data_IF_590254612950
#
_entry.id   IF_590254612950
#
_cell.length_a   1.000
_cell.length_b   1.000
_cell.length_c   1.000
_cell.angle_alpha   90.00
_cell.angle_beta   90.00
_cell.angle_gamma   90.00
#
_symmetry.space_group_name_H-M   'P 1'
#
loop_
_entity.id
_entity.type
_entity.pdbx_description
1 polymer ?
#
# COMPACT_ATOMS: atom_id res chain seq x y z
N UNK A 1 41.84 10.63 -33.30
CA UNK A 1 40.63 9.76 -32.93
C UNK A 1 40.00 10.95 -31.64
N UNK A 2 39.56 11.31 -31.67
CA UNK A 2 39.09 13.05 -31.14
C UNK A 2 38.17 11.85 -29.98
N UNK A 3 38.38 12.66 -28.50
CA UNK A 3 38.18 12.18 -27.40
C UNK A 3 37.00 12.68 -27.03
N UNK A 4 36.58 13.32 -27.79
CA UNK A 4 34.91 13.91 -27.47
C UNK A 4 34.05 12.45 -27.79
N UNK A 5 34.64 11.48 -29.13
CA UNK A 5 33.59 10.69 -30.16
C UNK A 5 33.81 9.21 -28.79
N UNK A 6 34.67 9.20 -27.72
CA UNK A 6 34.64 8.23 -26.75
C UNK A 6 33.99 8.63 -25.58
N UNK A 7 33.85 9.84 -25.42
CA UNK A 7 33.60 10.30 -24.30
C UNK A 7 31.88 10.15 -24.25
N UNK A 8 31.45 10.30 -25.85
CA UNK A 8 29.81 10.54 -26.59
C UNK A 8 29.66 8.08 -26.32
N UNK A 9 30.59 7.81 -27.18
CA UNK A 9 30.22 5.85 -26.71
C UNK A 9 30.00 5.64 -25.73
N UNK A 10 31.01 6.07 -24.54
CA UNK A 10 30.73 5.96 -23.15
C UNK A 10 29.33 6.23 -22.38
N UNK A 11 28.88 7.77 -22.59
CA UNK A 11 27.70 7.57 -22.36
C UNK A 11 26.67 7.53 -22.86
N UNK A 12 26.77 6.92 -24.16
CA UNK A 12 25.37 5.93 -24.67
C UNK A 12 25.50 4.62 -24.41
N UNK A 13 26.75 3.80 -23.59
CA UNK A 13 26.86 2.67 -23.27
C UNK A 13 25.97 2.82 -21.73
N UNK A 14 26.28 3.37 -20.72
CA UNK A 14 25.72 4.01 -19.99
C UNK A 14 24.44 4.44 -20.13
N UNK A 15 23.57 5.10 -20.75
CA UNK A 15 22.24 5.25 -20.91
C UNK A 15 21.25 3.57 -21.34
N UNK A 16 21.94 3.24 -22.17
CA UNK A 16 21.98 1.68 -22.66
C UNK A 16 21.86 1.19 -21.59
N UNK A 17 22.65 1.24 -20.56
CA UNK A 17 22.56 -0.34 -19.58
C UNK A 17 21.83 0.23 -18.10
N UNK A 18 21.59 1.73 -18.00
CA UNK A 18 20.72 2.54 -17.32
C UNK A 18 19.00 2.06 -17.71
N UNK A 19 18.77 2.14 -19.06
CA UNK A 19 17.51 1.90 -19.36
C UNK A 19 17.31 0.12 -19.51
N UNK A 20 17.84 -0.61 -19.44
CA UNK A 20 18.05 -1.62 -19.37
C UNK A 20 18.02 -2.16 -18.10
N UNK A 21 18.51 -1.70 -17.13
CA UNK A 21 18.10 -1.92 -15.50
C UNK A 21 16.85 -1.36 -15.13
N UNK A 22 16.27 0.02 -15.69
CA UNK A 22 15.13 0.20 -15.74
C UNK A 22 14.00 -0.68 -16.09
N UNK A 23 14.07 -0.97 -17.45
CA UNK A 23 13.26 -2.28 -17.79
C UNK A 23 12.90 -3.28 -17.14
N UNK A 24 14.20 -3.71 -16.65
CA UNK A 24 14.09 -5.20 -15.63
C UNK A 24 13.64 -5.00 -14.70
N UNK A 25 13.93 -3.93 -14.48
CA UNK A 25 12.99 -3.45 -12.69
C UNK A 25 11.61 -3.71 -12.95
N UNK A 26 10.85 -2.78 -14.10
CA UNK A 26 9.95 -2.87 -14.40
C UNK A 26 9.33 -4.10 -15.07
N UNK A 27 9.81 -4.88 -15.38
CA UNK A 27 9.39 -6.21 -15.82
C UNK A 27 9.04 -7.12 -14.51
N UNK A 28 10.13 -7.01 -13.14
CA UNK A 28 9.68 -7.87 -12.07
C UNK A 28 8.53 -7.37 -11.40
N UNK A 29 8.30 -5.73 -11.50
CA UNK A 29 7.34 -5.58 -11.01
C UNK A 29 6.00 -5.72 -11.69
N UNK A 30 5.55 -5.91 -12.91
CA UNK A 30 4.53 -6.08 -13.52
C UNK A 30 4.20 -7.62 -13.04
N UNK A 31 5.32 -8.43 -12.98
CA UNK A 31 4.80 -9.93 -12.19
C UNK A 31 4.60 -10.20 -11.18
N UNK A 32 5.05 -9.06 -10.06
CA UNK A 32 4.23 -9.07 -8.87
C UNK A 32 3.19 -8.09 -8.91
N UNK A 33 2.41 -7.17 -9.33
CA UNK A 33 1.00 -6.78 -10.43
C UNK A 33 0.67 -7.55 -10.32
N UNK A 34 0.37 -8.40 -11.05
CA UNK A 34 -0.12 -9.08 -11.92
C UNK A 34 -0.13 -10.53 -11.36
N UNK A 35 0.50 -11.26 -10.24
CA UNK A 35 0.04 -11.93 -9.09
C UNK A 35 -0.71 -11.86 -7.84
N UNK A 36 -0.47 -10.36 -7.95
CA UNK A 36 -1.46 -9.59 -6.85
C UNK A 36 -2.80 -9.31 -7.16
N UNK A 37 -2.81 -9.10 -8.97
CA UNK A 37 -4.24 -8.70 -9.34
C UNK A 37 -5.23 -9.89 -9.38
N UNK A 38 -4.22 -11.42 -9.18
CA UNK A 38 -4.91 -12.58 -9.43
C UNK A 38 -5.32 -13.55 -7.94
N UNK A 39 -4.88 -12.50 -7.02
CA UNK A 39 -4.75 -12.79 -5.54
C UNK A 39 -5.88 -11.71 -5.18
N UNK A 40 -6.46 -10.61 -5.69
CA UNK A 40 -7.17 -9.63 -5.91
C UNK A 40 -8.68 -10.07 -6.43
N UNK A 41 -8.57 -11.14 -7.26
CA UNK A 41 -10.21 -11.69 -8.12
C UNK A 41 -11.06 -12.49 -7.35
N UNK A 42 -10.23 -12.77 -6.05
CA UNK A 42 -11.01 -13.48 -5.37
C UNK A 42 -12.10 -12.75 -4.66
N UNK A 43 -13.03 -12.65 -5.16
CA UNK A 43 -14.44 -12.33 -4.55
C UNK A 43 -14.64 -12.33 -3.03
N UNK A 44 -14.47 -11.37 -1.78
CA UNK A 44 -15.45 -11.52 -1.20
C UNK A 44 -15.27 -12.53 -0.42
N UNK A 45 -14.94 -13.46 -0.03
CA UNK A 45 -15.19 -14.59 0.85
C UNK A 45 -15.29 -14.14 2.48
N UNK A 46 -16.20 -13.35 2.76
CA UNK A 46 -15.82 -13.38 4.55
C UNK A 46 -15.35 -14.85 4.72
N UNK A 47 -14.43 -14.45 5.53
CA UNK A 47 -13.32 -15.79 5.95
C UNK A 47 -14.66 -17.00 6.71
N UNK A 48 -15.20 -17.96 6.56
CA UNK A 48 -16.04 -19.28 6.50
C UNK A 48 -16.30 -19.14 7.89
N UNK A 49 -15.48 -18.80 9.47
CA UNK A 49 -15.59 -18.56 10.67
C UNK A 49 -16.38 -17.11 10.89
N UNK A 50 -16.57 -16.34 10.23
CA UNK A 50 -17.51 -15.20 10.34
C UNK A 50 -19.18 -15.80 9.87
N UNK A 51 -19.31 -17.35 9.19
CA UNK A 51 -20.65 -17.52 8.97
C UNK A 51 -21.46 -18.71 9.95
N UNK A 52 -20.20 -18.99 10.41
CA UNK A 52 -20.86 -20.37 11.22
C UNK A 52 -21.10 -19.51 12.83
N UNK A 53 -21.18 -18.13 13.06
CA UNK A 53 -21.38 -18.02 14.52
C UNK A 53 -23.03 -16.88 14.82
N UNK A 54 -23.71 -17.70 14.47
CA UNK A 54 -25.32 -16.86 14.89
C UNK A 54 -25.58 -15.09 14.44
N UNK A 55 -26.49 -14.48 14.51
CA UNK A 55 -26.80 -13.19 14.66
C UNK A 55 -25.84 -12.53 14.89
N UNK A 56 -24.38 -12.24 14.82
CA UNK A 56 -23.50 -10.90 14.86
C UNK A 56 -23.53 -9.70 13.78
N UNK A 57 -23.67 -8.55 14.84
CA UNK A 57 -23.81 -7.13 13.84
C UNK A 57 -22.31 -6.72 13.59
N UNK A 58 -21.94 -6.71 12.51
CA UNK A 58 -20.55 -6.51 12.04
C UNK A 58 -20.87 -4.89 11.99
N UNK A 59 -20.27 -4.00 12.22
CA UNK A 59 -19.81 -2.09 12.22
C UNK A 59 -18.81 -1.88 10.95
N UNK A 60 -18.69 -1.91 10.14
CA UNK A 60 -17.86 -1.73 9.03
C UNK A 60 -17.52 -0.43 9.12
N UNK A 61 -16.34 0.30 9.14
CA UNK A 61 -15.99 1.48 9.00
C UNK A 61 -15.04 1.19 7.82
N UNK A 62 -15.79 2.26 6.50
CA UNK A 62 -14.93 2.68 5.50
C UNK A 62 -14.46 4.20 5.51
N UNK A 63 -12.97 4.42 5.31
CA UNK A 63 -12.02 5.52 5.29
C UNK A 63 -12.24 6.23 3.72
N UNK A 64 -13.25 6.93 3.23
CA UNK A 64 -13.49 7.69 2.27
C UNK A 64 -12.29 8.05 1.56
N UNK A 65 -11.33 9.07 2.19
CA UNK A 65 -9.93 9.78 1.91
C UNK A 65 -8.65 9.66 3.49
N UNK A 66 -8.30 8.50 3.25
CA UNK A 66 -6.91 8.46 3.69
C UNK A 66 -5.75 9.48 3.63
N UNK A 67 -5.62 9.97 2.37
CA UNK A 67 -4.63 11.47 2.08
C UNK A 67 -5.21 12.44 2.74
N UNK A 68 -5.79 13.22 3.09
CA UNK A 68 -6.43 14.38 3.54
C UNK A 68 -6.27 14.09 4.77
N UNK A 69 -6.50 12.69 5.80
CA UNK A 69 -6.19 12.65 7.00
C UNK A 69 -4.89 12.83 7.18
N UNK A 70 -4.00 12.19 6.50
CA UNK A 70 -2.45 12.57 6.73
C UNK A 70 -2.22 13.87 6.05
N UNK A 71 -2.55 14.84 5.68
CA UNK A 71 -2.08 16.38 5.25
C UNK A 71 -3.00 17.10 6.86
N UNK A 72 -4.08 16.62 7.65
CA UNK A 72 -4.19 17.09 8.70
C UNK A 72 -3.52 16.77 9.74
N UNK A 73 -2.79 15.38 10.27
CA UNK A 73 -1.84 14.77 11.08
C UNK A 73 -0.59 15.56 10.50
N UNK A 74 0.10 16.17 10.78
CA UNK A 74 1.63 16.67 10.02
C UNK A 74 2.68 15.98 10.78
N UNK A 75 2.23 15.40 11.67
CA UNK A 75 3.84 14.02 12.17
C UNK A 75 3.75 12.76 11.20
N UNK A 76 2.77 12.68 10.19
CA UNK A 76 2.60 11.62 9.56
C UNK A 76 2.87 12.08 7.65
N UNK A 77 2.34 13.52 7.54
CA UNK A 77 3.47 14.15 6.08
C UNK A 77 4.90 14.57 6.58
N UNK A 78 5.15 14.53 7.68
CA UNK A 78 6.49 15.25 7.47
C UNK A 78 8.35 14.07 7.47
N UNK A 79 7.70 12.84 8.09
CA UNK A 79 8.50 11.80 8.16
C UNK A 79 8.08 10.92 7.32
N UNK A 80 7.07 11.19 6.47
CA UNK A 80 6.39 10.27 5.28
C UNK A 80 6.39 10.90 3.86
N UNK A 81 6.92 12.38 3.56
CA UNK A 81 6.42 12.79 2.68
C UNK A 81 7.21 12.09 1.10
N UNK A 82 8.09 11.35 1.17
CA UNK A 82 8.48 10.66 0.14
C UNK A 82 8.23 9.17 0.23
N UNK A 83 7.44 8.99 0.83
CA UNK A 83 6.79 7.70 0.83
C UNK A 83 6.07 7.83 -0.51
N UNK A 84 5.59 6.73 -1.58
CA UNK A 84 4.46 6.54 -2.80
C UNK A 84 3.03 6.84 -2.05
N UNK A 85 1.90 7.01 -2.41
CA UNK A 85 0.33 7.40 -2.45
C UNK A 85 0.12 5.88 -1.61
N UNK A 86 0.73 4.69 -2.74
CA UNK A 86 -0.35 3.38 -1.46
C UNK A 86 0.43 3.11 -0.57
N UNK A 87 1.63 3.26 -0.28
CA UNK A 87 2.33 2.94 1.32
C UNK A 87 1.37 3.94 2.08
N UNK A 88 1.56 5.18 2.08
CA UNK A 88 0.57 6.19 2.77
C UNK A 88 -0.21 5.63 3.00
N UNK A 89 -1.12 5.39 2.25
CA UNK A 89 -2.72 4.79 2.52
C UNK A 89 -3.01 3.78 3.75
N UNK A 90 -1.92 2.92 3.12
CA UNK A 90 -1.67 1.13 3.65
C UNK A 90 -1.46 2.06 5.79
N UNK A 91 0.08 2.76 5.74
CA UNK A 91 -0.42 3.78 7.13
C UNK A 91 -1.51 4.28 7.86
N UNK A 92 -2.09 4.99 6.92
CA UNK A 92 -3.21 5.72 7.66
C UNK A 92 -4.30 4.46 7.94
N UNK A 93 -4.57 3.45 7.17
CA UNK A 93 -5.22 2.68 7.35
C UNK A 93 -4.98 1.36 8.51
N UNK A 94 -3.73 1.08 8.91
CA UNK A 94 -3.33 0.63 9.78
C UNK A 94 -3.35 1.25 11.81
N UNK A 95 -2.68 2.74 11.44
CA UNK A 95 -2.99 3.67 12.48
C UNK A 95 -4.33 4.28 12.94
N UNK A 96 -5.69 4.50 11.84
CA UNK A 96 -6.77 4.12 12.10
C UNK A 96 -7.38 2.76 12.84
N UNK A 97 -6.82 2.13 12.61
CA UNK A 97 -7.01 0.67 13.19
C UNK A 97 -6.71 0.50 14.71
N UNK A 98 -5.37 0.73 14.81
CA UNK A 98 -4.95 0.79 16.02
C UNK A 98 -5.38 2.21 17.07
N UNK A 99 -5.78 2.75 16.99
CA UNK A 99 -6.46 3.97 17.25
C UNK A 99 -8.26 3.32 18.09
N UNK A 100 -8.68 2.89 16.57
CA UNK A 100 -9.73 2.04 17.26
C UNK A 100 -10.29 1.44 18.21
N UNK A 101 -9.34 0.09 17.95
CA UNK A 101 -8.66 -0.78 18.72
C UNK A 101 -8.76 -0.32 20.44
N UNK A 102 -7.67 0.69 20.24
CA UNK A 102 -6.85 1.51 22.26
C UNK A 102 -8.81 2.06 22.18
N UNK A 103 -9.01 2.99 21.08
CA UNK A 103 -10.05 3.71 22.02
C UNK A 103 -11.35 2.88 21.86
N UNK A 104 -11.92 1.76 21.74
CA UNK A 104 -12.29 0.76 22.19
C UNK A 104 -12.33 0.50 23.20
N UNK A 105 -11.21 -0.84 23.61
CA UNK A 105 -10.38 -1.25 24.72
C UNK A 105 -11.16 0.17 25.64
N UNK A 106 -10.30 1.23 25.75
CA UNK A 106 -10.30 2.47 26.66
C UNK A 106 -12.00 2.59 27.79
N UNK A 107 -12.93 2.17 26.17
CA UNK A 107 -14.15 2.08 26.57
C UNK A 107 -14.93 0.84 26.97
N UNK A 108 -14.10 0.25 27.48
CA UNK A 108 -14.26 -1.16 27.78
C UNK A 108 -15.23 -2.38 27.17
N UNK A 109 -14.74 -2.17 25.86
CA UNK A 109 -15.69 -2.60 24.27
C UNK A 109 -14.02 -3.47 24.07
N UNK A 110 -14.85 -5.02 24.23
CA UNK A 110 -13.86 -6.46 23.99
C UNK A 110 -14.23 -6.16 22.15
N UNK A 111 -13.31 -5.55 21.37
CA UNK A 111 -13.39 -5.17 20.00
C UNK A 111 -12.25 -6.06 19.07
N UNK A 112 -12.66 -6.76 18.19
CA UNK A 112 -11.55 -7.45 17.32
C UNK A 112 -11.41 -6.76 16.09
N UNK A 113 -10.58 -5.40 16.03
CA UNK A 113 -10.72 -4.56 14.82
C UNK A 113 -9.52 -5.13 13.78
N UNK A 114 -10.40 -5.61 12.30
CA UNK A 114 -9.80 -5.98 11.25
C UNK A 114 -9.86 -5.22 10.21
N UNK A 115 -8.71 -4.97 9.51
CA UNK A 115 -8.52 -4.61 8.23
C UNK A 115 -8.77 -5.54 6.51
N UNK A 116 -10.30 -5.29 6.34
CA UNK A 116 -10.09 -5.79 5.28
C UNK A 116 -10.76 -5.13 3.70
N UNK A 117 -9.79 -5.39 3.00
CA UNK A 117 -10.10 -4.87 1.50
C UNK A 117 -11.01 -5.39 1.24
N UNK A 118 -11.67 -4.09 0.95
CA UNK A 118 -13.34 -3.88 -0.09
C UNK A 118 -12.29 -3.60 -1.71
N UNK A 119 -12.60 -4.70 -2.62
CA UNK A 119 -11.98 -4.64 -3.66
C UNK A 119 -10.42 -5.89 -3.75
#
# INVERSE_FOLDING_TARGET
MNWLSLALLLNAVLLIALLFAVWRLHSHLQQLSDSSKALGDNEMELPPELSEQGPRMLITLEILNPLSLVAERSWIGGKFSALSPGLMRRIVLTQTRDQLRSGMKENGVEADVRLVRLG
#
